data_IF_057495437650
#
_entry.id   IF_057495437650
#
_cell.length_a   1.000
_cell.length_b   1.000
_cell.length_c   1.000
_cell.angle_alpha   90.00
_cell.angle_beta   90.00
_cell.angle_gamma   90.00
#
_symmetry.space_group_name_H-M   'P 1'
#
loop_
_entity.id
_entity.type
_entity.pdbx_description
1 polymer ?
#
# COMPACT_ATOMS: atom_id res chain seq x y z
N UNK A 1 2.57 22.57 20.53
CA UNK A 1 1.27 23.25 20.19
C UNK A 1 0.44 23.46 21.42
N UNK A 2 0.04 24.45 21.50
CA UNK A 2 -0.56 24.40 23.13
C UNK A 2 -2.26 25.10 22.76
N UNK A 3 -3.03 24.16 24.01
CA UNK A 3 -4.63 24.44 23.92
C UNK A 3 -5.34 23.81 22.87
N UNK A 4 -6.36 24.33 22.83
CA UNK A 4 -7.00 24.01 21.70
C UNK A 4 -6.33 23.14 20.36
N UNK A 5 -5.72 24.04 20.01
CA UNK A 5 -4.68 23.76 18.90
C UNK A 5 -3.88 22.38 18.69
N UNK A 6 -3.86 21.43 19.98
CA UNK A 6 -2.81 20.70 20.36
C UNK A 6 -3.92 19.39 20.36
N UNK A 7 -5.15 19.68 20.23
CA UNK A 7 -5.89 18.89 19.72
C UNK A 7 -5.96 17.82 18.59
N UNK A 8 -5.42 16.83 18.54
CA UNK A 8 -5.39 15.51 17.19
C UNK A 8 -6.79 15.00 16.64
N UNK A 9 -7.11 14.96 15.68
CA UNK A 9 -8.02 14.19 14.97
C UNK A 9 -7.18 12.95 14.16
N UNK A 10 -8.13 11.93 14.25
CA UNK A 10 -7.40 11.06 13.39
C UNK A 10 -8.64 9.98 12.40
N UNK A 11 -8.00 9.75 11.11
CA UNK A 11 -8.95 9.48 10.39
C UNK A 11 -8.38 8.26 9.76
N UNK A 12 -9.24 7.10 9.10
CA UNK A 12 -8.02 6.11 8.30
C UNK A 12 -8.95 6.17 6.82
N UNK A 13 -7.92 6.58 5.93
CA UNK A 13 -8.16 7.25 4.14
C UNK A 13 -7.73 5.90 3.57
N UNK A 14 -7.42 5.19 3.60
CA UNK A 14 -7.20 3.51 3.09
C UNK A 14 -6.64 2.75 4.12
N UNK A 15 -7.18 1.71 3.62
CA UNK A 15 -7.10 -0.03 4.19
C UNK A 15 -6.64 -1.13 3.21
N UNK A 16 -5.67 -1.77 3.48
CA UNK A 16 -5.78 -3.41 2.72
C UNK A 16 -6.99 -3.80 2.80
N UNK A 17 -7.64 -4.03 3.87
CA UNK A 17 -9.21 -4.44 3.90
C UNK A 17 -9.72 -3.03 5.29
N UNK A 18 -10.69 -2.66 4.12
CA UNK A 18 -11.34 -1.40 5.33
C UNK A 18 -13.02 -2.00 5.85
N UNK A 19 -12.57 -3.40 6.04
CA UNK A 19 -13.88 -3.94 6.84
C UNK A 19 -12.97 -4.66 7.58
N UNK A 20 -11.88 -4.85 8.05
CA UNK A 20 -10.89 -5.37 9.04
C UNK A 20 -10.75 -4.61 10.31
N UNK A 21 -10.42 -3.09 9.74
CA UNK A 21 -9.44 -2.49 10.89
C UNK A 21 -10.44 -1.21 11.09
N UNK A 22 -10.50 -0.31 12.02
CA UNK A 22 -11.05 1.00 12.64
C UNK A 22 -9.96 2.23 13.23
N UNK A 23 -10.39 2.92 13.32
CA UNK A 23 -9.02 4.04 14.35
C UNK A 23 -10.19 5.17 15.21
N UNK A 24 -10.34 4.93 16.16
CA UNK A 24 -10.17 6.00 16.76
C UNK A 24 -10.31 7.37 16.58
N UNK A 25 -11.26 8.32 16.47
CA UNK A 25 -10.86 9.84 15.91
C UNK A 25 -10.52 10.86 16.90
N UNK A 26 -9.90 10.34 18.44
CA UNK A 26 -9.94 11.22 18.83
C UNK A 26 -8.81 10.35 19.73
N UNK A 27 -8.08 9.21 19.73
CA UNK A 27 -7.32 8.64 20.69
C UNK A 27 -6.03 8.18 19.46
N UNK A 28 -6.18 8.46 18.41
CA UNK A 28 -5.97 7.52 17.19
C UNK A 28 -5.79 5.40 17.09
N UNK A 29 -6.76 4.87 18.22
CA UNK A 29 -6.05 3.37 18.49
C UNK A 29 -6.94 2.96 17.54
N UNK A 30 -6.18 2.08 17.03
CA UNK A 30 -6.43 1.38 15.70
C UNK A 30 -6.90 -0.35 16.21
N UNK A 31 -7.63 -0.38 16.12
CA UNK A 31 -9.12 -1.66 16.52
C UNK A 31 -9.12 -2.75 15.61
N UNK A 32 -9.58 -3.92 15.39
CA UNK A 32 -10.08 -4.84 14.07
C UNK A 32 -11.60 -5.04 14.69
N UNK A 33 -12.16 -4.50 13.67
CA UNK A 33 -13.37 -4.70 13.33
C UNK A 33 -14.24 -5.76 13.34
N UNK A 34 -13.78 -7.11 13.34
CA UNK A 34 -14.37 -8.53 12.63
C UNK A 34 -12.51 -9.61 13.48
N UNK A 35 -12.95 -10.95 13.88
CA UNK A 35 -12.21 -11.70 14.06
C UNK A 35 -11.36 -11.82 12.49
N UNK A 36 -9.86 -12.36 13.27
CA UNK A 36 -8.96 -12.85 12.20
C UNK A 36 -9.27 -13.80 11.77
N UNK A 37 -8.96 -13.87 10.33
CA UNK A 37 -9.49 -15.55 9.93
C UNK A 37 -7.82 -15.81 8.70
N UNK A 38 -7.63 -17.14 8.60
CA UNK A 38 -6.78 -17.44 7.49
C UNK A 38 -6.70 -17.01 6.37
N UNK A 39 -8.06 -16.28 6.09
CA UNK A 39 -8.22 -15.43 4.30
C UNK A 39 -7.70 -14.41 4.04
N UNK A 40 -7.44 -13.44 5.45
CA UNK A 40 -6.80 -12.02 5.59
C UNK A 40 -5.70 -11.76 5.13
N UNK A 41 -5.37 -11.12 3.94
CA UNK A 41 -3.98 -11.04 3.77
C UNK A 41 -3.01 -10.68 5.02
N UNK A 42 -2.59 -11.53 5.41
CA UNK A 42 -1.10 -11.65 6.56
C UNK A 42 -0.53 -10.11 6.51
N UNK A 43 -0.09 -9.14 5.55
CA UNK A 43 0.29 -7.41 5.31
C UNK A 43 -0.80 -7.15 5.32
N UNK A 44 -0.76 -5.62 6.05
CA UNK A 44 -2.14 -5.10 6.30
C UNK A 44 -1.12 -3.96 6.28
N UNK A 45 -1.67 -2.84 5.13
CA UNK A 45 -1.51 -1.23 5.50
C UNK A 45 -2.55 -0.37 5.33
N UNK A 46 -2.48 0.46 6.36
CA UNK A 46 -3.38 1.40 6.94
C UNK A 46 -2.78 2.30 6.65
N UNK A 47 -3.19 3.85 5.86
CA UNK A 47 -2.85 4.77 5.59
C UNK A 47 -4.00 5.98 6.27
N UNK A 48 -3.61 6.48 7.27
CA UNK A 48 -4.07 7.36 8.33
C UNK A 48 -3.95 8.50 8.26
N UNK A 49 -4.83 9.39 8.66
CA UNK A 49 -4.67 11.29 8.49
C UNK A 49 -4.68 11.41 9.93
N UNK A 50 -3.52 12.25 10.25
CA UNK A 50 -3.86 13.17 11.47
C UNK A 50 -3.89 14.75 11.29
N UNK A 51 -5.04 15.31 11.85
CA UNK A 51 -5.69 16.67 11.55
C UNK A 51 -5.35 17.47 12.99
N UNK A 52 -4.43 18.66 13.25
CA UNK A 52 -4.65 19.76 14.42
C UNK A 52 -5.88 20.00 14.20
N UNK A 53 -6.40 21.18 15.16
CA UNK A 53 -7.53 21.87 15.51
C UNK A 53 -7.54 22.98 15.12
N UNK A 54 -6.57 23.24 14.51
CA UNK A 54 -5.85 25.21 13.98
C UNK A 54 -7.07 25.90 13.28
N UNK A 55 -6.39 27.15 13.22
CA UNK A 55 -7.42 28.20 12.00
C UNK A 55 -5.87 28.82 11.36
N UNK A 56 -5.32 27.75 10.13
CA UNK A 56 -6.01 27.02 9.44
C UNK A 56 -5.18 25.47 10.09
N UNK A 57 -6.09 24.35 9.63
CA UNK A 57 -5.98 23.15 10.53
C UNK A 57 -4.57 22.44 9.67
N UNK A 58 -3.46 22.31 10.04
CA UNK A 58 -2.56 21.30 9.53
C UNK A 58 -2.94 19.59 9.48
N UNK A 59 -2.00 18.98 8.27
CA UNK A 59 -2.34 17.67 8.29
C UNK A 59 -0.91 16.68 7.94
N UNK A 60 -0.99 15.51 8.62
CA UNK A 60 -0.16 15.11 8.76
C UNK A 60 -0.38 13.37 7.94
N UNK A 61 0.34 12.74 7.44
CA UNK A 61 -0.44 11.52 6.86
C UNK A 61 0.67 10.48 7.25
N UNK A 62 0.81 9.26 7.89
CA UNK A 62 1.15 7.81 8.21
C UNK A 62 0.73 6.77 7.77
N UNK A 63 1.68 5.60 7.24
CA UNK A 63 1.30 4.80 6.67
C UNK A 63 2.01 3.46 7.51
N UNK A 64 0.80 2.59 8.33
CA UNK A 64 0.69 1.72 9.46
C UNK A 64 0.73 0.57 8.84
N UNK A 65 1.97 -0.38 8.72
CA UNK A 65 2.40 -1.60 8.41
C UNK A 65 2.18 -2.41 9.86
N UNK A 66 1.25 -3.35 9.11
CA UNK A 66 0.59 -4.26 10.55
C UNK A 66 0.82 -5.45 10.01
N UNK A 67 1.44 -6.70 10.70
CA UNK A 67 2.10 -7.98 10.01
C UNK A 67 0.93 -8.69 11.42
N UNK A 68 0.25 -9.73 10.63
CA UNK A 68 -0.41 -10.96 11.20
C UNK A 68 0.37 -11.69 11.18
N UNK A 69 0.46 -12.33 12.12
CA UNK A 69 1.36 -13.54 12.57
C UNK A 69 0.57 -14.90 13.55
N UNK A 70 0.97 -16.14 13.37
CA UNK A 70 -0.08 -17.06 13.46
C UNK A 70 1.14 -17.70 14.83
N UNK A 71 0.83 -17.66 16.35
CA UNK A 71 1.67 -17.86 17.21
C UNK A 71 2.70 -16.76 17.75
N UNK A 72 2.83 -17.20 19.17
CA UNK A 72 4.10 -16.00 19.48
C UNK A 72 5.44 -17.45 19.22
N UNK A 73 6.12 -17.82 18.65
CA UNK A 73 7.06 -18.37 18.46
C UNK A 73 7.75 -18.32 16.70
N UNK A 74 8.77 -17.18 16.89
CA UNK A 74 9.75 -17.46 16.29
C UNK A 74 10.53 -16.14 15.97
N UNK A 75 12.10 -16.14 15.35
CA UNK A 75 12.58 -14.83 15.25
C UNK A 75 12.47 -13.91 14.13
N UNK A 76 11.40 -13.92 13.47
CA UNK A 76 10.85 -13.47 12.15
C UNK A 76 10.98 -11.41 12.31
N UNK A 77 11.09 -11.11 13.67
CA UNK A 77 11.33 -9.72 13.74
C UNK A 77 12.23 -9.25 12.86
N UNK A 78 13.28 -10.38 12.56
CA UNK A 78 14.48 -9.90 12.28
C UNK A 78 14.33 -9.82 10.67
N UNK A 79 13.24 -10.38 10.26
CA UNK A 79 13.30 -9.88 8.81
C UNK A 79 12.41 -9.05 8.20
N UNK A 80 11.62 -7.84 8.98
CA UNK A 80 10.97 -7.26 8.94
C UNK A 80 11.70 -6.08 8.95
N UNK A 81 13.29 -5.71 8.80
CA UNK A 81 14.16 -4.53 8.22
C UNK A 81 14.33 -5.15 6.81
N UNK A 82 14.13 -6.44 6.17
CA UNK A 82 14.92 -6.39 4.64
C UNK A 82 14.22 -6.18 3.60
N UNK A 83 12.29 -5.98 3.54
CA UNK A 83 11.42 -6.45 2.60
C UNK A 83 10.39 -5.17 3.11
N UNK A 84 10.75 -4.20 2.96
CA UNK A 84 9.39 -3.61 2.07
C UNK A 84 9.59 -3.86 0.36
N UNK A 85 8.75 -4.79 1.07
CA UNK A 85 8.41 -5.47 -0.18
C UNK A 85 7.32 -4.80 -0.69
N UNK A 86 7.50 -4.20 -1.94
CA UNK A 86 6.47 -4.05 -2.87
C UNK A 86 4.81 -4.09 -3.47
N UNK A 87 4.11 -3.58 -2.87
CA UNK A 87 2.52 -4.17 -3.47
C UNK A 87 2.65 -5.13 -4.61
N UNK A 88 1.95 -6.54 -4.40
CA UNK A 88 1.71 -7.57 -5.40
C UNK A 88 1.37 -6.79 -6.51
N UNK A 89 0.56 -5.85 -6.20
CA UNK A 89 -0.08 -4.96 -7.73
C UNK A 89 0.91 -4.52 -8.37
N UNK A 90 2.10 -3.54 -7.87
CA UNK A 90 3.12 -3.21 -8.54
C UNK A 90 3.59 -4.68 -9.04
N UNK A 91 3.73 -5.55 -8.57
CA UNK A 91 4.89 -6.42 -9.34
C UNK A 91 3.90 -6.90 -10.39
N UNK A 92 2.34 -7.09 -10.33
CA UNK A 92 1.41 -7.57 -11.19
C UNK A 92 1.36 -6.50 -12.67
N UNK A 93 1.45 -5.15 -12.17
CA UNK A 93 1.69 -4.02 -13.15
C UNK A 93 3.21 -3.96 -13.88
N UNK A 94 4.34 -4.18 -13.02
CA UNK A 94 5.44 -4.38 -14.07
C UNK A 94 5.63 -5.30 -14.86
N UNK A 95 5.01 -6.55 -14.79
CA UNK A 95 5.11 -7.88 -15.27
C UNK A 95 4.19 -8.13 -16.50
N UNK A 96 3.14 -6.68 -16.41
CA UNK A 96 1.89 -7.38 -18.20
C UNK A 96 2.64 -5.54 -18.85
N UNK A 97 3.11 -4.63 -17.61
CA UNK A 97 4.26 -3.32 -18.77
C UNK A 97 5.43 -4.09 -19.71
N UNK A 98 5.72 -5.00 -19.10
CA UNK A 98 7.09 -5.97 -19.16
C UNK A 98 6.66 -6.32 -20.84
N UNK A 99 5.35 -7.20 -20.83
CA UNK A 99 4.63 -8.40 -21.42
C UNK A 99 4.43 -7.04 -22.67
N UNK A 100 3.28 -5.97 -22.85
CA UNK A 100 2.98 -5.06 -23.75
C UNK A 100 4.20 -3.99 -24.66
N UNK A 101 5.12 -3.92 -23.50
CA UNK A 101 6.34 -3.84 -24.19
C UNK A 101 7.32 -4.73 -25.16
N UNK A 102 7.28 -5.78 -24.91
CA UNK A 102 7.76 -6.99 -25.77
C UNK A 102 6.80 -7.05 -27.17
N UNK A 103 5.65 -7.57 -27.28
CA UNK A 103 5.11 -7.31 -27.89
C UNK A 103 4.39 -5.96 -28.97
N UNK A 104 4.95 -5.21 -28.63
CA UNK A 104 4.86 -3.89 -28.98
C UNK A 104 5.74 -3.66 -30.19
N UNK A 105 7.62 -4.11 -29.45
CA UNK A 105 8.59 -4.19 -30.01
C UNK A 105 8.72 -4.88 -31.34
N UNK A 106 8.43 -6.36 -31.05
CA UNK A 106 8.19 -7.47 -31.91
C UNK A 106 7.44 -7.18 -33.10
N UNK A 107 5.86 -6.53 -32.79
CA UNK A 107 5.49 -6.07 -34.06
C UNK A 107 6.03 -4.84 -34.94
N UNK A 108 6.48 -4.10 -34.49
CA UNK A 108 7.43 -3.25 -34.84
C UNK A 108 8.49 -3.24 -35.78
N UNK A 109 9.55 -4.51 -34.75
CA UNK A 109 10.37 -4.82 -35.68
C UNK A 109 10.20 -5.71 -36.79
N UNK A 110 8.67 -6.57 -37.11
CA UNK A 110 8.41 -7.30 -38.01
C UNK A 110 7.95 -5.98 -39.25
N UNK A 111 7.08 -5.29 -38.69
CA UNK A 111 6.74 -4.06 -39.70
C UNK A 111 7.97 -3.47 -40.43
N UNK A 112 9.34 -3.09 -40.12
CA UNK A 112 10.71 -2.78 -40.39
C UNK A 112 11.52 -4.29 -41.03
N UNK A 113 11.01 -5.18 -40.87
CA UNK A 113 11.45 -6.45 -42.07
C UNK A 113 10.64 -6.44 -43.09
N UNK A 114 9.40 -5.96 -43.48
CA UNK A 114 8.32 -5.91 -43.91
C UNK A 114 8.59 -4.56 -44.55
N UNK A 115 8.86 -3.89 -44.64
CA UNK A 115 8.89 -2.77 -45.13
C UNK A 115 10.18 -3.04 -45.79
N UNK A 116 11.87 -2.88 -45.54
CA UNK A 116 12.84 -3.13 -46.15
C UNK A 116 13.00 -4.46 -47.42
N UNK A 117 11.76 -5.47 -47.24
CA UNK A 117 11.77 -6.55 -47.60
C UNK A 117 10.89 -6.23 -49.12
N UNK A 118 10.15 -5.19 -48.95
CA UNK A 118 9.18 -4.90 -50.11
C UNK A 118 9.67 -3.39 -50.60
N UNK A 119 10.63 -3.14 -49.96
CA UNK A 119 11.20 -2.12 -50.85
C UNK A 119 12.74 -2.08 -51.47
N UNK A 120 13.19 -3.46 -51.13
CA UNK A 120 14.35 -3.75 -51.82
C UNK A 120 13.62 -4.84 -53.10
#
# INVERSE_FOLDING_TARGET
DSGQNSWLSYELLKATDPALFSIGAQNGEVKTRRVLNERDTNKQRLVIQVRDNGLAPQTSTVLLNVLLVDGFSDPFLRRVDVSVQEPEEDKTLTKYLVICLAAVSFVFLVCIVVFIGVKV
#
